data_IF_737016908072
#
_entry.id   IF_737016908072
#
_cell.length_a   1.000
_cell.length_b   1.000
_cell.length_c   1.000
_cell.angle_alpha   90.00
_cell.angle_beta   90.00
_cell.angle_gamma   90.00
#
_symmetry.space_group_name_H-M   'P 1'
#
loop_
_entity.id
_entity.type
_entity.pdbx_description
1 polymer ?
#
# COMPACT_ATOMS: atom_id res chain seq x y z
N UNK A 1 1.53 6.53 -21.12
CA UNK A 1 1.81 6.21 -19.77
C UNK A 1 3.42 6.08 -19.02
N UNK A 2 3.66 6.48 -18.16
CA UNK A 2 4.88 5.82 -17.79
C UNK A 2 5.09 4.11 -17.46
N UNK A 3 6.33 3.24 -17.35
CA UNK A 3 6.53 1.91 -17.41
C UNK A 3 7.35 2.59 -15.97
N UNK A 4 6.66 1.02 -15.05
CA UNK A 4 7.06 1.20 -13.81
C UNK A 4 8.20 -0.12 -13.54
N UNK A 5 8.91 -0.70 -13.97
CA UNK A 5 9.59 -1.65 -13.22
C UNK A 5 10.10 -1.72 -11.86
N UNK A 6 9.11 -3.23 -11.37
CA UNK A 6 8.85 -3.54 -10.08
C UNK A 6 9.64 -4.56 -9.50
N UNK A 7 10.49 -4.56 -8.45
CA UNK A 7 11.02 -5.61 -7.32
C UNK A 7 11.06 -5.52 -6.17
N UNK A 8 10.71 -6.63 -5.68
CA UNK A 8 10.31 -7.12 -4.15
C UNK A 8 11.69 -7.43 -3.87
N UNK A 9 11.39 -7.66 -2.64
CA UNK A 9 12.98 -8.31 -1.66
C UNK A 9 12.69 -8.10 -0.25
N UNK A 10 13.65 -8.91 0.26
CA UNK A 10 14.01 -9.18 1.68
C UNK A 10 15.12 -8.63 2.21
N UNK A 11 15.22 -7.70 3.22
CA UNK A 11 16.32 -7.41 4.16
C UNK A 11 16.69 -7.35 5.43
N UNK A 12 17.81 -8.08 6.24
CA UNK A 12 17.77 -8.21 7.74
C UNK A 12 17.45 -7.05 8.05
N UNK A 13 17.87 -5.74 7.21
CA UNK A 13 18.10 -4.32 8.27
C UNK A 13 18.04 -3.09 7.43
N UNK A 14 17.24 -2.30 7.86
CA UNK A 14 17.51 -1.21 6.93
C UNK A 14 18.86 -0.34 6.60
N UNK A 15 19.97 -0.66 7.25
CA UNK A 15 21.14 -0.32 6.97
C UNK A 15 21.56 -1.01 5.40
N UNK A 16 21.13 -2.74 5.79
CA UNK A 16 21.90 -3.52 4.87
C UNK A 16 21.05 -2.88 3.06
N UNK A 17 19.73 -2.34 3.44
CA UNK A 17 18.83 -1.71 2.49
C UNK A 17 19.36 -0.38 1.66
N UNK A 18 19.57 0.62 2.94
CA UNK A 18 20.61 1.67 2.55
C UNK A 18 21.66 1.65 2.04
N UNK A 19 22.47 0.76 2.62
CA UNK A 19 23.88 0.48 1.91
C UNK A 19 23.56 0.19 0.33
N UNK A 20 23.08 -0.61 -0.03
CA UNK A 20 22.91 -1.77 -1.12
C UNK A 20 22.40 -0.46 -2.70
N UNK A 21 21.09 0.66 -2.21
CA UNK A 21 20.95 1.28 -2.87
C UNK A 21 21.93 2.98 -2.99
N UNK A 22 22.65 2.96 -1.72
CA UNK A 22 23.35 4.19 -1.67
C UNK A 22 24.38 4.69 -2.68
N UNK A 23 23.95 5.91 -3.83
CA UNK A 23 25.36 6.65 -4.38
C UNK A 23 26.05 7.67 -3.89
N UNK A 24 26.16 7.59 -2.66
CA UNK A 24 27.00 9.09 -1.92
C UNK A 24 28.30 8.56 -2.41
N UNK A 25 29.37 7.44 -2.53
CA UNK A 25 30.20 7.84 -2.88
C UNK A 25 30.83 7.31 -3.93
N UNK A 26 29.71 6.72 -5.14
CA UNK A 26 29.91 7.74 -6.46
C UNK A 26 30.10 9.73 -6.89
N UNK A 27 28.46 9.48 -6.35
CA UNK A 27 28.44 11.24 -6.15
C UNK A 27 29.73 12.11 -5.70
N UNK A 28 30.07 11.31 -4.78
CA UNK A 28 31.70 12.48 -3.92
C UNK A 28 32.64 12.39 -5.14
N UNK A 29 32.40 11.24 -5.33
CA UNK A 29 33.43 10.92 -6.45
C UNK A 29 33.70 11.87 -7.78
N UNK A 30 32.88 11.97 -8.57
CA UNK A 30 32.27 12.71 -9.54
C UNK A 30 32.22 14.46 -9.03
N UNK A 31 31.77 14.42 -7.82
CA UNK A 31 32.13 16.39 -7.64
C UNK A 31 33.15 16.44 -7.43
N UNK A 32 34.41 15.31 -6.97
CA UNK A 32 35.26 15.80 -6.83
C UNK A 32 36.14 15.83 -7.86
N UNK A 33 35.94 15.37 -9.33
CA UNK A 33 36.41 15.07 -10.90
C UNK A 33 35.80 16.66 -11.54
N UNK A 34 34.72 16.54 -11.06
CA UNK A 34 34.17 17.92 -11.76
C UNK A 34 34.57 19.34 -11.74
N UNK A 35 35.57 19.53 -10.25
CA UNK A 35 36.11 20.85 -9.53
C UNK A 35 37.59 20.62 -9.92
N UNK A 36 38.12 19.58 -9.98
CA UNK A 36 39.47 19.92 -10.52
C UNK A 36 39.81 19.92 -12.20
N UNK A 37 40.68 21.05 -12.16
CA UNK A 37 40.92 21.51 -13.38
C UNK A 37 41.93 20.36 -14.25
N UNK A 38 41.65 20.10 -15.44
CA UNK A 38 42.16 19.30 -16.15
C UNK A 38 43.86 20.13 -16.45
N UNK A 39 44.61 18.63 -16.00
CA UNK A 39 46.32 18.70 -15.38
C UNK A 39 46.62 18.62 -16.99
N UNK A 40 46.01 17.70 -18.06
CA UNK A 40 46.56 17.40 -19.27
C UNK A 40 47.21 15.85 -19.45
N UNK A 41 46.97 15.10 -18.29
CA UNK A 41 47.97 13.92 -18.20
C UNK A 41 46.75 12.69 -18.53
N UNK A 42 46.12 11.84 -18.81
CA UNK A 42 45.18 11.16 -19.27
C UNK A 42 45.24 10.34 -17.87
N UNK A 43 45.76 10.34 -17.10
CA UNK A 43 45.62 9.15 -16.15
C UNK A 43 45.56 10.18 -14.81
N UNK A 44 45.42 11.00 -15.09
CA UNK A 44 45.35 12.26 -13.79
C UNK A 44 44.04 12.88 -14.11
N UNK A 45 43.64 12.27 -14.92
CA UNK A 45 41.76 13.45 -15.83
C UNK A 45 41.08 12.15 -16.02
N UNK A 46 41.10 10.92 -15.59
CA UNK A 46 40.15 9.85 -15.67
C UNK A 46 38.92 10.08 -14.83
N UNK A 47 37.82 9.47 -15.17
CA UNK A 47 36.13 9.59 -14.74
C UNK A 47 36.51 8.53 -13.81
N UNK A 48 35.37 8.86 -12.61
CA UNK A 48 35.42 7.90 -11.46
C UNK A 48 35.21 6.76 -11.56
N UNK A 49 35.93 5.65 -10.84
CA UNK A 49 35.63 4.68 -10.86
C UNK A 49 34.16 3.70 -11.18
N UNK A 50 33.80 3.08 -11.64
CA UNK A 50 32.53 2.37 -11.84
C UNK A 50 32.08 1.48 -10.97
N UNK A 51 33.06 0.97 -10.57
CA UNK A 51 32.61 0.32 -8.88
C UNK A 51 32.01 1.08 -8.10
N UNK A 52 32.31 2.20 -7.87
CA UNK A 52 31.83 3.29 -7.39
C UNK A 52 30.46 3.42 -7.15
N UNK A 53 29.76 2.77 -8.08
CA UNK A 53 27.96 2.84 -8.35
C UNK A 53 27.26 1.99 -7.04
N UNK A 54 26.00 2.34 -7.10
CA UNK A 54 25.54 1.58 -5.73
C UNK A 54 25.14 0.28 -6.11
N UNK A 55 25.24 -0.75 -5.21
CA UNK A 55 25.01 -2.43 -5.71
C UNK A 55 23.98 -2.55 -6.79
N UNK A 56 22.61 -1.91 -6.45
CA UNK A 56 21.68 -1.87 -7.17
C UNK A 56 21.97 -1.29 -8.74
N UNK A 57 22.40 -0.02 -8.82
CA UNK A 57 22.75 0.30 -10.12
C UNK A 57 23.70 -0.51 -11.17
N UNK A 58 24.85 -1.07 -10.25
CA UNK A 58 25.84 -2.14 -10.69
C UNK A 58 25.06 -3.78 -11.34
N UNK A 59 24.04 -3.82 -10.54
CA UNK A 59 23.63 -5.51 -11.13
C UNK A 59 22.20 -4.69 -12.31
N UNK A 60 21.54 -3.82 -12.51
CA UNK A 60 20.84 -3.18 -13.53
C UNK A 60 21.94 -2.78 -14.74
N UNK A 61 23.36 -2.78 -14.56
CA UNK A 61 23.55 -1.77 -15.52
C UNK A 61 23.53 -0.23 -15.93
N UNK A 62 23.31 0.94 -14.95
CA UNK A 62 23.04 1.79 -14.71
C UNK A 62 23.87 2.35 -14.01
N UNK A 63 24.69 3.73 -14.07
CA UNK A 63 25.29 4.89 -13.47
C UNK A 63 24.82 5.12 -12.64
N UNK A 64 23.88 5.94 -12.27
CA UNK A 64 22.78 5.96 -11.45
C UNK A 64 21.66 5.86 -11.47
N UNK A 65 20.64 5.88 -10.42
CA UNK A 65 19.34 6.58 -10.48
C UNK A 65 18.88 7.62 -10.23
N UNK A 66 18.03 8.17 -10.62
CA UNK A 66 17.23 9.66 -10.22
C UNK A 66 16.50 9.35 -9.16
N UNK A 67 16.40 10.08 -8.01
CA UNK A 67 15.30 10.07 -6.53
C UNK A 67 14.67 10.13 -6.83
N UNK A 68 14.13 11.20 -7.97
CA UNK A 68 12.36 11.08 -8.28
C UNK A 68 11.82 10.54 -9.19
N UNK A 69 12.58 9.51 -10.08
CA UNK A 69 11.89 8.41 -10.50
C UNK A 69 12.07 7.24 -10.16
N UNK A 70 12.54 7.23 -8.43
CA UNK A 70 12.27 5.52 -7.95
C UNK A 70 11.24 5.53 -6.99
N UNK A 71 10.74 4.53 -6.23
CA UNK A 71 10.22 4.79 -5.18
C UNK A 71 10.78 3.68 -4.51
N UNK A 72 11.60 3.69 -3.29
CA UNK A 72 12.38 2.79 -2.44
C UNK A 72 11.67 2.76 -0.74
N UNK A 73 11.04 1.53 -0.73
CA UNK A 73 10.45 1.53 0.69
C UNK A 73 10.99 -0.19 1.40
N UNK A 74 10.55 0.40 2.71
CA UNK A 74 11.21 -0.51 3.27
C UNK A 74 10.54 -0.60 4.72
N UNK A 75 10.10 -1.66 4.89
CA UNK A 75 9.85 -2.30 6.35
C UNK A 75 10.24 -2.78 7.28
N UNK A 76 10.20 -2.84 8.89
CA UNK A 76 10.97 -3.09 9.23
C UNK A 76 10.48 -4.83 9.56
N UNK A 77 9.58 -5.13 9.19
CA UNK A 77 9.22 -6.88 9.69
C UNK A 77 8.81 -7.03 7.77
N UNK A 78 8.60 -8.30 6.73
CA UNK A 78 7.70 -9.05 6.33
C UNK A 78 6.06 -8.81 5.89
N UNK A 79 5.85 -7.50 5.24
CA UNK A 79 4.38 -7.40 5.80
C UNK A 79 3.69 -8.22 4.15
N UNK A 80 2.25 -8.57 4.53
CA UNK A 80 1.58 -9.09 3.12
C UNK A 80 1.58 -8.35 2.15
N UNK A 81 1.90 -8.79 0.51
CA UNK A 81 1.48 -8.10 -0.61
C UNK A 81 0.38 -6.75 -0.18
N UNK A 82 -0.63 -7.07 0.02
CA UNK A 82 -1.91 -6.41 0.20
C UNK A 82 -1.26 -5.34 0.91
N UNK A 83 -1.05 -5.40 1.84
CA UNK A 83 -0.43 -4.26 2.52
C UNK A 83 0.47 -3.04 2.15
N UNK A 84 0.78 -3.63 1.14
CA UNK A 84 2.19 -2.41 0.44
C UNK A 84 1.13 -1.61 -1.08
N UNK A 85 0.17 -1.94 -1.23
CA UNK A 85 -0.75 -1.34 -2.22
C UNK A 85 -0.81 -0.05 -2.44
N UNK A 86 -0.99 1.10 -1.12
CA UNK A 86 -0.55 2.41 -0.87
C UNK A 86 0.84 2.64 -1.63
N UNK A 87 1.63 1.67 -1.16
CA UNK A 87 2.82 2.40 -2.01
C UNK A 87 3.49 2.29 -3.40
N UNK A 88 2.58 1.79 -3.98
CA UNK A 88 2.94 1.62 -5.42
C UNK A 88 2.38 2.32 -6.25
N UNK A 89 3.32 3.15 -6.88
CA UNK A 89 3.23 4.49 -7.47
C UNK A 89 2.48 3.97 -9.55
N UNK A 90 1.08 2.74 -9.25
CA UNK A 90 1.21 2.26 -10.19
C UNK A 90 -0.39 1.19 -10.59
N UNK A 91 -0.64 0.84 -11.31
CA UNK A 91 -1.32 -0.49 -11.31
C UNK A 91 -1.09 -1.52 -10.43
N UNK A 92 -2.33 -1.48 -9.14
CA UNK A 92 -1.70 -2.48 -8.44
C UNK A 92 -2.61 -3.73 -8.44
N UNK A 93 -3.46 -3.52 -9.25
CA UNK A 93 -4.09 -4.90 -9.91
C UNK A 93 -2.94 -6.18 -10.72
N UNK A 94 -1.92 -5.02 -11.45
CA UNK A 94 -0.89 -5.34 -12.64
C UNK A 94 -0.17 -6.36 -11.26
N UNK A 95 0.26 -5.58 -10.43
CA UNK A 95 1.42 -5.61 -9.13
C UNK A 95 1.02 -6.83 -8.65
N UNK A 96 -0.23 -6.62 -8.26
CA UNK A 96 -0.64 -8.40 -7.77
C UNK A 96 -0.70 -9.83 -8.24
N UNK A 97 -1.19 -9.35 -9.53
CA UNK A 97 -1.00 -10.75 -10.52
C UNK A 97 0.45 -10.75 -10.54
N UNK A 98 1.57 -9.85 -10.89
CA UNK A 98 2.65 -10.34 -10.86
C UNK A 98 3.43 -11.08 -9.79
N UNK A 99 2.99 -10.04 -8.06
CA UNK A 99 3.31 -10.88 -6.72
C UNK A 99 2.87 -12.68 -7.18
N UNK A 100 1.42 -12.92 -7.49
CA UNK A 100 1.31 -14.11 -7.78
C UNK A 100 1.84 -14.93 -8.43
N UNK A 101 2.11 -14.21 -9.74
CA UNK A 101 3.07 -15.23 -10.58
C UNK A 101 4.10 -15.50 -10.51
N UNK A 102 5.03 -14.78 -9.44
CA UNK A 102 6.16 -14.91 -8.52
C UNK A 102 6.11 -15.54 -7.26
N UNK A 103 5.04 -16.42 -6.76
CA UNK A 103 4.22 -16.71 -5.38
C UNK A 103 5.13 -16.11 -4.42
N UNK A 104 5.28 -14.77 -4.53
CA UNK A 104 5.38 -13.86 -3.38
C UNK A 104 4.43 -13.51 -2.60
N UNK A 105 4.58 -13.71 -1.39
CA UNK A 105 3.28 -13.85 -0.19
C UNK A 105 3.73 -12.75 0.68
N UNK A 106 4.76 -11.78 1.14
CA UNK A 106 5.08 -11.24 2.14
C UNK A 106 6.76 -10.82 0.95
N UNK A 107 6.65 -9.59 1.92
CA UNK A 107 8.24 -8.65 1.37
C UNK A 107 8.48 -7.68 2.30
N UNK A 108 9.38 -7.47 2.77
CA UNK A 108 9.74 -6.26 3.69
C UNK A 108 10.38 -4.96 2.31
N UNK A 109 10.24 -5.28 1.28
CA UNK A 109 10.70 -4.39 0.49
C UNK A 109 10.19 -4.28 -1.06
N UNK A 110 9.66 -2.96 -1.50
CA UNK A 110 9.05 -2.70 -2.43
C UNK A 110 10.11 -1.67 -3.29
N UNK A 111 10.61 -1.74 -4.40
CA UNK A 111 10.73 -1.13 -5.34
C UNK A 111 10.17 -0.65 -6.42
N UNK A 112 10.28 0.59 -7.14
CA UNK A 112 9.21 1.00 -8.37
C UNK A 112 10.33 1.79 -9.27
N UNK A 113 10.72 1.67 -10.12
CA UNK A 113 11.66 2.50 -10.81
C UNK A 113 11.26 2.91 -12.56
N UNK A 114 10.91 3.96 -13.00
CA UNK A 114 10.72 4.33 -13.85
C UNK A 114 11.84 5.39 -14.85
N UNK A 115 12.07 4.09 -15.66
CA UNK A 115 13.24 3.95 -16.52
C UNK A 115 12.99 3.89 -17.69
N UNK A 116 13.45 4.66 -19.25
CA UNK A 116 12.68 4.02 -20.88
C UNK A 116 13.65 3.52 -21.12
N UNK A 117 14.92 3.81 -20.46
CA UNK A 117 16.01 2.58 -21.08
C UNK A 117 16.89 1.89 -20.64
N UNK A 118 15.73 1.52 -19.27
CA UNK A 118 16.03 0.09 -18.81
C UNK A 118 15.07 -1.06 -19.51
N UNK A 119 15.70 -2.06 -19.93
CA UNK A 119 15.64 -3.51 -20.73
C UNK A 119 15.39 -4.71 -19.59
N UNK A 120 13.68 -5.22 -19.68
CA UNK A 120 13.63 -6.51 -18.07
C UNK A 120 14.78 -7.42 -18.78
N UNK A 121 15.19 -7.14 -19.34
CA UNK A 121 16.70 -8.37 -19.21
C UNK A 121 17.73 -7.76 -18.23
N UNK A 122 17.96 -6.09 -18.49
CA UNK A 122 18.99 -5.96 -17.28
C UNK A 122 18.58 -5.84 -16.15
N UNK A 123 17.17 -5.58 -15.90
CA UNK A 123 16.25 -5.26 -14.88
C UNK A 123 16.55 -6.47 -13.90
N UNK A 124 15.79 -7.95 -14.59
CA UNK A 124 16.46 -9.11 -14.00
C UNK A 124 17.69 -9.60 -13.56
N UNK A 125 18.50 -8.87 -13.38
CA UNK A 125 19.87 -9.25 -12.95
C UNK A 125 20.23 -9.05 -11.63
N UNK A 126 18.95 -8.43 -11.13
CA UNK A 126 19.98 -8.31 -9.31
C UNK A 126 19.27 -9.36 -8.72
N UNK A 127 20.47 -9.63 -7.37
CA UNK A 127 20.55 -10.90 -7.06
C UNK A 127 20.31 -10.73 -5.56
N UNK A 128 19.82 -9.54 -4.81
CA UNK A 128 19.27 -9.89 -3.53
C UNK A 128 17.84 -9.24 -3.61
N UNK A 129 17.43 -8.73 -4.63
CA UNK A 129 15.79 -8.66 -4.71
C UNK A 129 15.43 -9.17 -5.99
N UNK A 130 13.48 -9.72 -6.35
CA UNK A 130 13.20 -10.38 -7.23
C UNK A 130 12.62 -9.25 -8.02
N UNK A 131 13.07 -9.06 -9.25
CA UNK A 131 12.58 -8.12 -10.35
C UNK A 131 11.14 -9.10 -10.76
N UNK A 132 10.22 -8.46 -10.64
CA UNK A 132 9.00 -9.31 -10.89
C UNK A 132 7.95 -8.59 -12.55
N UNK A 133 8.38 -7.27 -12.92
CA UNK A 133 8.31 -7.49 -14.27
C UNK A 133 7.82 -5.64 -14.39
N UNK A 134 6.92 -4.97 -15.45
CA UNK A 134 6.92 -3.79 -15.86
C UNK A 134 5.14 -3.54 -15.18
N UNK A 135 5.06 -2.57 -14.68
CA UNK A 135 3.15 -2.36 -14.44
C UNK A 135 3.30 -0.71 -15.28
N UNK A 136 1.37 0.02 -15.51
CA UNK A 136 1.86 1.06 -15.99
C UNK A 136 1.48 1.92 -14.43
N UNK A 137 2.47 3.10 -14.76
CA UNK A 137 2.86 4.20 -13.65
C UNK A 137 1.55 4.68 -13.80
N UNK A 138 0.91 5.65 -12.63
CA UNK A 138 -0.41 6.59 -12.83
C UNK A 138 -0.01 7.45 -13.50
N UNK A 139 -1.50 8.17 -14.39
CA UNK A 139 -1.34 9.13 -15.16
C UNK A 139 -1.22 10.05 -14.48
N UNK A 140 -1.67 11.51 -14.63
CA UNK A 140 -2.33 12.86 -13.76
C UNK A 140 -3.36 12.46 -13.91
N UNK A 141 -4.39 11.37 -14.97
CA UNK A 141 -5.90 11.46 -14.72
C UNK A 141 -6.29 10.42 -14.63
N UNK A 142 -5.40 9.11 -14.18
CA UNK A 142 -6.25 7.76 -14.44
C UNK A 142 -5.60 7.82 -13.11
N UNK A 143 -7.04 6.97 -12.16
CA UNK A 143 -7.39 5.60 -11.07
C UNK A 143 -5.66 5.57 -11.00
N UNK A 144 -5.45 5.13 -9.82
CA UNK A 144 -5.12 4.30 -8.79
C UNK A 144 -6.18 3.50 -9.05
N UNK A 145 -6.01 1.93 -8.98
CA UNK A 145 -6.86 0.99 -8.75
C UNK A 145 -7.08 1.51 -7.20
N UNK A 146 -8.36 2.51 -6.47
CA UNK A 146 -8.64 2.38 -5.81
C UNK A 146 -9.24 1.28 -5.12
N UNK A 147 -8.69 0.63 -4.55
CA UNK A 147 -9.10 -0.88 -3.93
C UNK A 147 -9.86 -0.38 -2.42
N UNK A 148 -11.16 0.13 -3.28
CA UNK A 148 -12.44 0.19 -2.37
C UNK A 148 -12.60 -0.87 -1.49
N UNK A 149 -12.12 -0.47 0.11
CA UNK A 149 -12.02 -1.27 0.51
C UNK A 149 -13.21 -1.18 1.62
N UNK A 150 -14.19 -1.85 2.14
CA UNK A 150 -14.97 -2.04 2.75
C UNK A 150 -14.79 -2.56 4.05
N UNK A 151 -14.62 -2.08 5.44
CA UNK A 151 -14.39 -1.98 6.53
C UNK A 151 -15.69 -2.08 7.38
N UNK A 152 -15.54 -3.38 7.73
CA UNK A 152 -17.44 -3.42 9.04
C UNK A 152 -17.10 -3.72 10.61
N UNK A 153 -17.82 -3.01 10.94
CA UNK A 153 -17.64 -3.58 12.36
C UNK A 153 -19.12 -3.62 12.75
N UNK A 154 -19.78 -4.45 13.62
CA UNK A 154 -20.87 -4.51 14.20
C UNK A 154 -21.38 -4.21 15.97
N UNK A 155 -22.18 -3.74 16.51
CA UNK A 155 -22.37 -3.67 17.47
C UNK A 155 -22.63 -4.58 18.63
N UNK A 156 -21.67 -4.75 19.60
CA UNK A 156 -21.54 -5.80 20.37
C UNK A 156 -22.53 -5.50 21.54
N UNK A 157 -22.51 -4.45 22.58
CA UNK A 157 -23.39 -4.39 23.27
C UNK A 157 -24.19 -3.12 23.45
N UNK A 158 -24.57 -2.71 24.91
CA UNK A 158 -25.18 -0.93 24.47
C UNK A 158 -24.46 -0.28 23.90
N UNK A 159 -25.18 0.35 22.83
CA UNK A 159 -24.02 0.81 21.93
C UNK A 159 -24.05 2.39 22.53
N UNK A 160 -23.10 2.90 22.95
CA UNK A 160 -22.25 4.46 23.63
C UNK A 160 -23.06 5.34 22.19
N UNK A 161 -23.95 5.90 23.41
CA UNK A 161 -25.16 7.46 23.56
C UNK A 161 -23.89 8.14 22.50
N UNK A 162 -22.58 8.42 22.28
CA UNK A 162 -21.71 9.26 21.43
C UNK A 162 -21.55 8.35 19.71
N UNK A 163 -21.69 7.49 19.42
CA UNK A 163 -22.05 6.91 18.23
C UNK A 163 -23.10 7.08 17.75
N UNK A 164 -24.31 6.64 18.86
CA UNK A 164 -25.66 6.79 18.33
C UNK A 164 -25.89 8.54 17.74
N UNK A 165 -25.62 9.25 18.45
CA UNK A 165 -25.19 10.80 18.30
C UNK A 165 -25.04 10.99 17.34
N UNK A 166 -23.27 10.75 17.02
CA UNK A 166 -22.97 10.53 15.52
C UNK A 166 -23.34 10.15 14.43
N UNK A 167 -24.62 9.30 14.43
CA UNK A 167 -25.20 8.69 13.48
C UNK A 167 -26.28 9.94 13.22
N UNK A 168 -26.25 10.74 13.65
CA UNK A 168 -27.53 11.81 13.89
C UNK A 168 -26.81 13.28 13.08
N UNK A 169 -27.52 13.50 11.61
CA UNK A 169 -26.85 14.79 10.76
C UNK A 169 -26.59 14.37 9.13
N UNK A 170 -26.24 15.08 8.50
CA UNK A 170 -26.31 15.14 7.43
C UNK A 170 -24.88 14.18 6.80
N UNK A 171 -24.74 13.78 5.43
CA UNK A 171 -23.98 12.35 5.07
C UNK A 171 -22.73 13.39 5.14
N UNK A 172 -22.41 14.66 5.38
CA UNK A 172 -20.43 15.00 5.72
C UNK A 172 -20.31 15.18 7.12
N UNK A 173 -21.32 15.59 8.24
CA UNK A 173 -21.23 15.42 9.17
C UNK A 173 -20.70 14.08 9.65
N UNK A 174 -22.13 13.24 9.09
CA UNK A 174 -21.35 11.62 9.89
C UNK A 174 -19.81 11.11 9.32
N UNK A 175 -19.43 11.67 8.22
CA UNK A 175 -18.15 11.41 8.23
C UNK A 175 -16.92 11.58 8.85
N UNK A 176 -17.29 12.98 8.85
CA UNK A 176 -16.51 13.81 10.12
C UNK A 176 -16.29 12.80 11.43
N UNK A 177 -17.57 12.60 12.15
CA UNK A 177 -17.89 11.91 13.54
C UNK A 177 -17.24 11.03 13.34
N UNK A 178 -17.29 9.98 12.51
CA UNK A 178 -17.13 8.54 11.85
C UNK A 178 -15.36 8.43 12.17
N UNK A 179 -14.88 9.65 11.51
CA UNK A 179 -13.50 9.55 11.12
C UNK A 179 -12.85 9.81 12.76
N UNK A 180 -13.42 10.83 13.66
CA UNK A 180 -12.96 11.22 14.50
C UNK A 180 -13.26 9.48 15.53
N UNK A 181 -14.28 9.02 15.62
CA UNK A 181 -14.44 8.28 16.52
C UNK A 181 -13.67 7.01 16.38
N UNK A 182 -13.07 6.45 14.79
CA UNK A 182 -12.22 4.98 14.37
C UNK A 182 -11.02 5.72 14.38
N UNK A 183 -10.32 7.16 14.75
CA UNK A 183 -9.05 7.75 14.58
C UNK A 183 -8.22 8.07 13.17
N UNK A 184 -9.18 7.91 12.05
CA UNK A 184 -8.99 7.64 10.71
C UNK A 184 -9.23 9.40 9.78
N UNK A 185 -8.26 9.39 8.92
CA UNK A 185 -8.47 10.80 8.28
C UNK A 185 -9.88 10.71 7.23
N UNK A 186 -10.42 11.48 7.73
CA UNK A 186 -11.74 12.17 6.98
C UNK A 186 -11.51 11.94 5.40
N UNK A 187 -10.36 12.27 4.93
CA UNK A 187 -10.09 12.34 3.50
C UNK A 187 -10.07 11.15 2.66
N UNK A 188 -9.42 9.50 3.47
CA UNK A 188 -9.93 8.42 3.55
C UNK A 188 -11.29 7.83 3.52
N UNK A 189 -11.68 8.44 3.86
CA UNK A 189 -13.34 7.94 3.84
C UNK A 189 -14.08 8.42 2.44
N UNK A 190 -14.25 7.61 1.85
CA UNK A 190 -14.90 7.73 0.62
C UNK A 190 -16.50 7.72 0.69
N UNK A 191 -17.42 6.81 1.50
CA UNK A 191 -18.95 6.44 1.86
C UNK A 191 -18.90 5.81 3.35
N UNK A 192 -19.58 6.36 4.01
CA UNK A 192 -19.90 5.63 5.10
C UNK A 192 -21.66 5.09 5.24
N UNK A 193 -21.72 3.83 5.25
CA UNK A 193 -22.87 3.02 5.47
C UNK A 193 -23.65 2.51 7.03
N UNK A 194 -24.22 2.77 7.10
CA UNK A 194 -24.99 2.64 8.63
C UNK A 194 -25.99 1.67 8.73
N UNK A 195 -26.22 0.99 9.67
CA UNK A 195 -28.02 0.22 9.62
C UNK A 195 -28.21 0.27 11.57
N UNK A 196 -29.32 1.04 12.25
CA UNK A 196 -29.58 1.24 13.87
C UNK A 196 -30.41 0.62 13.80
N UNK A 197 -31.28 -0.36 14.76
CA UNK A 197 -32.60 -0.63 15.18
C UNK A 197 -32.77 -0.51 17.02
N UNK A 198 -33.52 -0.36 17.89
CA UNK A 198 -33.92 -0.22 18.81
C UNK A 198 -33.48 -1.91 19.60
N UNK A 199 -33.96 -3.11 18.43
CA UNK A 199 -33.69 -4.39 19.15
C UNK A 199 -32.84 -5.29 18.07
N UNK A 200 -32.07 -5.90 18.87
CA UNK A 200 -31.03 -6.96 17.61
C UNK A 200 -31.84 -7.57 16.69
N UNK A 201 -31.69 -7.79 15.48
CA UNK A 201 -31.74 -8.46 13.95
C UNK A 201 -30.29 -9.36 13.62
N UNK A 202 -30.92 -10.39 12.97
CA UNK A 202 -29.94 -11.05 12.59
C UNK A 202 -28.96 -10.15 11.48
N UNK A 203 -27.25 -10.67 11.84
CA UNK A 203 -26.48 -9.82 11.35
C UNK A 203 -26.48 -10.33 9.63
N UNK A 204 -26.91 -11.80 9.01
CA UNK A 204 -26.91 -11.89 7.98
C UNK A 204 -28.09 -11.20 7.20
N UNK A 205 -29.45 -11.09 7.45
CA UNK A 205 -30.27 -10.33 6.73
C UNK A 205 -29.95 -8.57 7.08
N UNK A 206 -28.87 -8.21 8.15
CA UNK A 206 -28.64 -6.23 7.84
C UNK A 206 -27.47 -6.25 6.57
N UNK A 207 -26.71 -7.26 6.76
CA UNK A 207 -25.67 -7.03 5.75
C UNK A 207 -25.80 -7.11 4.61
N UNK A 208 -27.00 -8.14 3.94
CA UNK A 208 -27.57 -8.92 2.87
C UNK A 208 -28.18 -7.53 2.28
N UNK A 209 -28.97 -7.13 3.36
CA UNK A 209 -29.79 -5.95 3.18
C UNK A 209 -29.63 -4.21 2.65
N UNK A 210 -27.89 -3.98 3.49
CA UNK A 210 -27.76 -2.72 3.48
C UNK A 210 -26.39 -2.46 2.86
N UNK A 211 -25.49 -3.89 2.52
CA UNK A 211 -24.18 -3.82 1.67
C UNK A 211 -24.28 -3.49 0.05
N UNK A 212 -24.37 -2.84 -0.28
CA UNK A 212 -24.63 -2.67 -1.88
C UNK A 212 -23.56 -3.61 -2.40
N UNK A 213 -22.71 -3.91 -3.01
CA UNK A 213 -22.00 -5.59 -3.46
C UNK A 213 -22.48 -6.48 -2.46
N UNK A 214 -22.92 -7.75 -3.44
CA UNK A 214 -23.32 -8.81 -2.76
C UNK A 214 -22.12 -9.78 -2.68
N UNK A 215 -21.50 -9.79 -3.35
CA UNK A 215 -19.87 -10.41 -2.92
C UNK A 215 -19.39 -9.65 -1.32
N UNK A 216 -18.73 -8.67 -1.69
CA UNK A 216 -18.66 -8.14 -0.07
C UNK A 216 -19.49 -8.45 1.03
N UNK A 217 -20.74 -8.42 0.88
CA UNK A 217 -21.76 -9.02 1.99
C UNK A 217 -21.58 -10.16 2.10
N UNK A 218 -21.24 -11.48 1.10
CA UNK A 218 -21.17 -12.40 2.02
C UNK A 218 -19.93 -13.18 2.26
N UNK A 219 -18.55 -12.09 1.92
CA UNK A 219 -17.27 -12.20 2.47
C UNK A 219 -17.32 -12.08 3.97
N UNK A 220 -18.55 -10.82 4.30
CA UNK A 220 -18.99 -9.70 5.75
C UNK A 220 -19.55 -11.11 6.39
N UNK A 221 -20.32 -11.69 6.12
CA UNK A 221 -21.13 -12.36 6.48
C UNK A 221 -20.54 -13.87 7.12
N UNK A 222 -19.61 -14.48 6.22
CA UNK A 222 -18.53 -15.62 6.65
C UNK A 222 -17.51 -15.39 7.49
N UNK A 223 -17.10 -14.16 7.25
CA UNK A 223 -16.00 -13.36 8.51
C UNK A 223 -16.99 -13.11 9.79
N UNK A 224 -17.81 -12.87 10.22
CA UNK A 224 -18.72 -12.50 10.97
C UNK A 224 -18.62 -13.91 11.79
N UNK A 225 -19.61 -14.97 11.19
CA UNK A 225 -20.02 -16.47 11.36
C UNK A 225 -18.28 -17.15 12.07
N UNK A 226 -17.14 -17.25 11.60
CA UNK A 226 -15.56 -17.39 12.08
C UNK A 226 -15.42 -16.74 12.78
N UNK A 227 -15.59 -15.47 13.38
CA UNK A 227 -15.52 -15.08 14.66
C UNK A 227 -16.22 -14.80 15.59
N UNK A 228 -17.34 -15.94 15.30
CA UNK A 228 -18.73 -16.23 16.51
C UNK A 228 -18.83 -14.85 16.85
N UNK A 229 -18.98 -13.86 15.86
CA UNK A 229 -19.71 -12.25 16.31
C UNK A 229 -21.52 -12.70 16.43
N UNK A 230 -22.36 -12.04 17.61
CA UNK A 230 -23.43 -12.75 17.65
C UNK A 230 -23.94 -12.30 16.36
N UNK A 231 -24.89 -13.86 16.36
CA UNK A 231 -25.80 -14.06 15.03
C UNK A 231 -26.79 -12.98 14.84
N UNK A 232 -27.20 -11.90 15.72
CA UNK A 232 -27.90 -11.19 15.69
C UNK A 232 -27.27 -9.91 16.28
N UNK A 233 -27.79 -8.11 15.92
CA UNK A 233 -26.94 -7.07 16.44
C UNK A 233 -28.01 -6.43 15.73
N UNK A 234 -27.58 -4.82 16.75
CA UNK A 234 -28.69 -3.48 16.56
C UNK A 234 -27.71 -2.76 15.35
N UNK A 235 -26.72 -2.92 15.02
CA UNK A 235 -25.84 -1.28 14.73
C UNK A 235 -24.62 -2.47 14.09
N UNK A 236 -25.15 -1.99 12.36
CA UNK A 236 -23.69 -2.39 11.08
C UNK A 236 -23.27 -0.74 11.25
N UNK A 237 -21.73 -0.82 10.91
CA UNK A 237 -21.39 -0.02 10.20
C UNK A 237 -20.09 -0.47 9.26
N UNK A 238 -20.41 0.17 7.91
CA UNK A 238 -19.27 0.14 7.14
C UNK A 238 -19.15 0.97 6.50
N UNK A 239 -17.45 1.32 6.32
CA UNK A 239 -16.52 2.16 5.52
C UNK A 239 -15.93 1.95 4.98
N UNK A 240 -16.33 2.85 3.78
CA UNK A 240 -15.76 2.66 2.44
C UNK A 240 -14.73 3.07 2.29
N UNK A 241 -13.42 3.14 1.56
CA UNK A 241 -12.03 4.06 1.21
C UNK A 241 -11.61 3.19 0.44
N UNK A 242 -10.84 4.26 -0.12
CA UNK A 242 -9.92 3.66 -1.53
C UNK A 242 -8.07 4.00 -0.75
N UNK A 243 -8.19 4.08 0.30
CA UNK A 243 -7.10 3.78 1.49
C UNK A 243 -6.88 2.29 2.20
N UNK A 244 -6.05 1.90 2.46
CA UNK A 244 -5.76 0.78 3.24
C UNK A 244 -5.64 1.57 4.95
N UNK A 245 -6.16 1.54 5.57
CA UNK A 245 -5.86 1.89 7.10
C UNK A 245 -5.47 0.61 8.21
N UNK A 246 -4.76 0.47 8.97
CA UNK A 246 -4.58 -0.39 9.88
C UNK A 246 -5.54 -0.12 11.32
N UNK A 247 -6.39 -0.94 11.42
CA UNK A 247 -7.24 -0.83 12.92
C UNK A 247 -7.16 -1.71 13.54
N UNK A 248 -6.19 -1.08 14.64
CA UNK A 248 -5.96 -1.66 15.78
C UNK A 248 -6.89 -2.17 17.32
N UNK A 249 -7.83 -1.66 16.68
CA UNK A 249 -8.66 -2.09 18.35
C UNK A 249 -10.05 -1.84 17.74
N UNK A 250 -11.09 -2.16 18.97
CA UNK A 250 -12.05 -2.85 19.23
C UNK A 250 -12.18 -1.58 20.27
N UNK A 251 -12.96 -0.46 19.91
CA UNK A 251 -13.25 0.53 20.76
C UNK A 251 -14.55 0.87 20.69
N UNK A 252 -15.53 1.56 21.81
CA UNK A 252 -16.65 2.32 21.57
C UNK A 252 -17.71 1.23 21.66
N UNK A 253 -17.83 0.16 21.72
CA UNK A 253 -18.50 -0.96 21.82
C UNK A 253 -19.07 -1.53 20.51
N UNK A 254 -18.01 -1.79 19.47
CA UNK A 254 -18.02 -1.56 18.02
C UNK A 254 -17.29 -2.96 18.03
N UNK A 255 -17.63 -4.23 17.34
CA UNK A 255 -16.13 -5.31 17.25
C UNK A 255 -16.54 -4.98 15.78
N UNK A 256 -14.97 -4.71 15.26
CA UNK A 256 -14.05 -4.79 13.90
C UNK A 256 -14.21 -6.37 13.21
N UNK A 257 -15.07 -6.62 12.52
CA UNK A 257 -15.07 -7.68 11.62
C UNK A 257 -13.85 -8.45 10.33
N UNK A 258 -13.51 -6.93 10.01
CA UNK A 258 -12.58 -7.14 9.06
C UNK A 258 -12.90 -6.14 8.02
N UNK A 259 -11.78 -6.28 7.00
CA UNK A 259 -11.61 -5.54 5.20
C UNK A 259 -11.81 -6.07 4.55
N UNK A 260 -12.46 -5.62 3.61
CA UNK A 260 -12.94 -6.50 2.74
C UNK A 260 -12.53 -6.04 0.95
N UNK A 261 -11.87 -6.28 0.51
CA UNK A 261 -11.68 -5.97 -0.74
C UNK A 261 -12.75 -5.97 -1.85
N UNK A 262 -13.14 -4.99 -2.28
CA UNK A 262 -13.67 -4.68 -3.42
C UNK A 262 -12.71 -5.18 -4.55
N UNK A 263 -13.30 -6.88 -5.26
CA UNK A 263 -12.52 -7.37 -6.33
C UNK A 263 -13.58 -7.27 -7.40
N UNK A 264 -12.84 -7.05 -8.67
CA UNK A 264 -13.57 -7.02 -10.23
C UNK A 264 -14.12 -8.00 -10.65
#
# INVERSE_FOLDING_TARGET
MAELHIWVGNFESKVAFEEYFSQESYFKAWSIYDNEPPTGKEDDDQEPDPELRCQFCKEIGVDNYDEDFIVLKYYHKPQKINMMLNDIPGDTSEFLKLCEKHEIENTNVLIAYENHDLTQKDASQTKKIIYLGEIAGLSDTDDKVSLITHYLWLGKDAIPSEILNSLEGDKELLKDNIAEILGIKKKAIQKVNYYYTDNKEKVDEIIITNVEDYNIAEKMILKADELGVNSTTNLMLEVISDQYFEIDKNEYGLIYIGSFLENE
#
